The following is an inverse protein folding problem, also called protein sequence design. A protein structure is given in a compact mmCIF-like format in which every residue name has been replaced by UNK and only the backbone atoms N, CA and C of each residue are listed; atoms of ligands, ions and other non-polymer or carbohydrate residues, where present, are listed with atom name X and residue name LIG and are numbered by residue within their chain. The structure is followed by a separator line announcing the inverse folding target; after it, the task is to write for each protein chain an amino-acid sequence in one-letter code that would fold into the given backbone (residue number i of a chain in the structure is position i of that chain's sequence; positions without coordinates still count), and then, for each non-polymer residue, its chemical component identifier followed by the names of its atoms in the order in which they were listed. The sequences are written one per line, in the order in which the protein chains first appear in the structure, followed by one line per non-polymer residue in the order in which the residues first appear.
data_IF_553263950397
#
_entry.id   IF_553263950397
#
_cell.length_a   1.000
_cell.length_b   1.000
_cell.length_c   1.000
_cell.angle_alpha   90.00
_cell.angle_beta   90.00
_cell.angle_gamma   90.00
#
_symmetry.space_group_name_H-M   'P 1'
#
loop_
_entity.id
_entity.type
_entity.pdbx_description
1 polymer ?
#
# COMPACT_ATOMS: atom_id res chain seq x y z
N UNK A 1 -7.67 17.21 -8.12
CA UNK A 1 -7.72 15.42 -8.09
C UNK A 1 -7.08 15.12 -6.61
N UNK A 2 -7.76 14.55 -5.78
CA UNK A 2 -6.91 14.65 -4.66
C UNK A 2 -6.49 13.02 -4.51
N UNK A 3 -6.85 11.48 -5.48
CA UNK A 3 -6.14 10.68 -5.29
C UNK A 3 -5.89 10.27 -6.60
N UNK A 4 -4.70 9.41 -6.92
CA UNK A 4 -4.73 7.97 -7.77
C UNK A 4 -4.41 6.85 -7.34
N UNK A 5 -4.70 5.81 -7.72
CA UNK A 5 -4.71 4.55 -6.82
C UNK A 5 -3.84 3.59 -7.88
N UNK A 6 -2.90 3.41 -8.56
CA UNK A 6 -2.66 2.54 -9.26
C UNK A 6 -1.85 0.78 -8.47
N UNK A 7 -2.06 -0.19 -9.55
CA UNK A 7 -1.53 -1.34 -9.36
C UNK A 7 -0.65 -2.09 -10.71
N UNK A 8 -0.08 -2.67 -10.48
CA UNK A 8 0.94 -3.21 -11.65
C UNK A 8 1.70 -4.59 -11.63
N UNK A 9 1.27 -5.34 -12.83
CA UNK A 9 1.49 -7.04 -12.29
C UNK A 9 3.15 -6.75 -12.90
N UNK A 10 4.10 -7.45 -12.41
CA UNK A 10 5.44 -7.89 -12.90
C UNK A 10 5.88 -9.16 -13.48
N UNK A 11 5.08 -9.85 -13.80
CA UNK A 11 5.21 -11.00 -14.81
C UNK A 11 5.70 -10.45 -16.19
N UNK A 12 5.60 -9.60 -16.51
CA UNK A 12 6.15 -9.38 -17.92
C UNK A 12 7.44 -9.31 -17.82
N UNK A 13 8.06 -8.55 -16.80
CA UNK A 13 9.62 -8.58 -16.25
C UNK A 13 9.62 -9.76 -16.12
N UNK A 14 9.29 -11.22 -16.47
CA UNK A 14 10.13 -11.96 -16.13
C UNK A 14 10.88 -12.35 -17.30
N UNK A 15 10.15 -11.93 -18.71
CA UNK A 15 11.08 -12.07 -19.22
C UNK A 15 12.69 -11.39 -19.93
N UNK A 16 13.90 -11.66 -19.77
CA UNK A 16 14.87 -11.29 -19.53
C UNK A 16 15.10 -9.65 -20.48
N UNK A 17 14.66 -9.69 -21.68
CA UNK A 17 14.84 -8.30 -22.20
C UNK A 17 13.83 -7.09 -21.90
N UNK A 18 12.89 -7.72 -21.68
CA UNK A 18 11.70 -6.64 -20.75
C UNK A 18 11.96 -6.15 -19.74
N UNK A 19 12.75 -7.11 -18.84
CA UNK A 19 13.61 -6.66 -17.49
C UNK A 19 14.59 -5.74 -17.99
N UNK A 20 15.55 -6.07 -18.87
CA UNK A 20 16.80 -5.29 -19.06
C UNK A 20 16.53 -3.91 -19.54
N UNK A 21 15.29 -3.92 -20.08
CA UNK A 21 14.65 -2.38 -20.61
C UNK A 21 14.03 -1.80 -19.49
N UNK A 22 13.52 -2.06 -18.85
CA UNK A 22 12.74 -1.50 -17.60
C UNK A 22 13.65 -1.50 -16.59
N UNK A 23 15.09 -1.76 -16.10
CA UNK A 23 16.19 -1.69 -15.50
C UNK A 23 16.93 -0.42 -15.83
N UNK A 24 17.09 -0.43 -16.68
CA UNK A 24 17.66 0.72 -17.69
C UNK A 24 16.68 2.04 -17.77
N UNK A 25 15.85 1.73 -17.40
CA UNK A 25 14.55 3.63 -17.76
C UNK A 25 14.48 3.69 -16.07
N UNK A 26 15.19 2.76 -14.78
CA UNK A 26 14.83 3.80 -13.48
C UNK A 26 16.09 4.66 -13.14
N UNK A 27 16.00 5.00 -12.10
CA UNK A 27 17.16 5.86 -11.35
C UNK A 27 18.35 4.69 -11.26
N UNK A 28 19.89 5.50 -10.95
CA UNK A 28 20.66 5.06 -10.99
C UNK A 28 20.85 3.94 -9.53
N UNK A 29 20.41 4.47 -8.33
CA UNK A 29 20.13 4.59 -7.02
C UNK A 29 19.09 3.42 -7.49
N UNK A 30 17.95 3.63 -8.18
CA UNK A 30 16.68 2.01 -8.16
C UNK A 30 18.08 0.78 -8.53
N UNK A 31 18.31 0.82 -9.76
CA UNK A 31 19.13 -0.27 -10.48
C UNK A 31 20.09 -0.67 -9.97
N UNK A 32 20.97 -0.03 -9.08
CA UNK A 32 21.83 -0.63 -8.14
C UNK A 32 20.91 -1.46 -6.77
N UNK A 33 20.14 -1.00 -6.44
CA UNK A 33 19.22 -1.50 -4.96
C UNK A 33 18.63 -2.74 -5.64
N UNK A 34 17.66 -2.55 -6.93
CA UNK A 34 17.50 -4.08 -7.92
C UNK A 34 18.85 -5.20 -7.85
N UNK A 35 19.75 -4.81 -8.24
CA UNK A 35 20.74 -5.65 -8.65
C UNK A 35 21.18 -6.08 -7.25
N UNK A 36 21.69 -5.44 -6.19
CA UNK A 36 21.95 -5.81 -4.96
C UNK A 36 20.58 -6.91 -4.41
N UNK A 37 19.20 -7.66 -5.18
CA UNK A 37 18.46 -7.86 -4.53
C UNK A 37 18.80 -9.36 -4.68
N UNK A 38 18.57 -10.75 -3.82
CA UNK A 38 19.19 -12.05 -4.32
C UNK A 38 18.13 -12.58 -5.17
N UNK A 39 16.85 -12.29 -4.87
CA UNK A 39 15.72 -13.04 -5.29
C UNK A 39 14.85 -12.60 -7.19
N UNK A 40 15.25 -12.88 -7.99
CA UNK A 40 14.18 -12.27 -9.14
C UNK A 40 12.96 -11.30 -9.16
N UNK A 41 12.44 -11.85 -8.36
CA UNK A 41 11.24 -11.61 -8.36
C UNK A 41 11.10 -10.06 -7.52
N UNK A 42 12.33 -9.87 -5.98
CA UNK A 42 12.42 -8.49 -5.55
C UNK A 42 12.82 -7.99 -6.74
N UNK A 43 13.43 -7.87 -7.44
CA UNK A 43 14.32 -7.61 -8.65
C UNK A 43 13.32 -6.84 -9.52
N UNK A 44 12.49 -7.61 -9.70
CA UNK A 44 11.07 -6.82 -11.05
C UNK A 44 10.56 -6.02 -10.09
N UNK A 45 10.24 -6.58 -8.48
CA UNK A 45 9.12 -5.30 -7.81
C UNK A 45 9.43 -3.73 -7.48
N UNK A 46 11.21 -4.22 -7.35
CA UNK A 46 11.98 -3.47 -6.66
C UNK A 46 11.98 -2.11 -8.33
N UNK A 47 12.13 -2.45 -9.67
CA UNK A 47 12.17 -1.95 -10.72
C UNK A 47 10.46 -1.27 -10.68
N UNK A 48 9.84 -2.19 -11.05
CA UNK A 48 8.11 -2.16 -11.05
C UNK A 48 7.52 -0.90 -10.41
N UNK A 49 8.33 -0.57 -8.79
CA UNK A 49 7.38 0.52 -8.04
C UNK A 49 8.09 1.86 -8.64
N UNK A 50 9.27 1.76 -8.96
CA UNK A 50 9.65 2.83 -9.45
C UNK A 50 8.62 3.54 -10.85
N UNK A 51 8.80 2.38 -11.65
CA UNK A 51 8.19 2.63 -12.99
C UNK A 51 6.44 3.32 -12.59
N UNK A 52 6.40 2.56 -11.72
CA UNK A 52 4.75 2.87 -11.00
C UNK A 52 4.25 4.24 -10.57
N UNK A 53 5.42 4.29 -9.92
CA UNK A 53 5.69 6.14 -8.97
C UNK A 53 5.76 7.35 -10.60
N UNK A 54 6.60 6.59 -10.87
CA UNK A 54 7.00 7.45 -12.16
C UNK A 54 5.33 7.61 -13.03
N UNK A 55 4.98 6.76 -13.51
CA UNK A 55 3.85 6.80 -14.41
C UNK A 55 2.34 7.67 -13.11
N UNK A 56 2.68 7.19 -12.15
CA UNK A 56 1.16 8.13 -11.32
C UNK A 56 1.51 9.49 -10.89
N UNK A 57 2.87 9.79 -10.28
CA UNK A 57 3.52 11.04 -10.60
C UNK A 57 2.83 11.84 -11.71
N UNK A 58 3.79 11.61 -12.61
CA UNK A 58 3.15 12.26 -14.02
C UNK A 58 1.60 12.38 -14.47
N UNK A 59 0.92 11.29 -14.15
CA UNK A 59 -0.93 11.31 -14.44
C UNK A 59 -1.01 12.23 -13.32
N UNK A 60 -0.51 12.45 -12.46
CA UNK A 60 -1.37 13.50 -11.08
C UNK A 60 -0.47 14.88 -11.10
N UNK A 61 0.34 15.05 -12.65
CA UNK A 61 0.68 16.37 -12.68
C UNK A 61 1.58 16.76 -12.28
N UNK A 62 2.76 16.19 -11.40
CA UNK A 62 4.02 16.20 -10.68
C UNK A 62 5.35 16.08 -12.15
N UNK A 63 6.08 17.16 -12.32
CA UNK A 63 6.65 17.13 -13.42
C UNK A 63 8.01 17.29 -13.61
N UNK A 64 8.44 17.33 -12.01
CA UNK A 64 9.76 17.60 -11.81
C UNK A 64 10.44 15.52 -11.88
N UNK A 65 11.72 15.25 -11.90
CA UNK A 65 12.61 13.96 -11.65
C UNK A 65 12.19 13.83 -10.22
N UNK A 66 11.68 12.51 -9.68
CA UNK A 66 11.25 11.87 -8.66
C UNK A 66 12.92 11.59 -7.43
N UNK A 67 13.37 12.57 -6.74
CA UNK A 67 13.72 12.21 -6.04
C UNK A 67 13.25 12.39 -4.23
N UNK A 68 13.80 11.25 -4.02
CA UNK A 68 12.85 10.77 -2.47
C UNK A 68 13.90 10.79 -1.21
N UNK A 69 13.50 11.20 -0.41
CA UNK A 69 14.12 11.73 0.32
C UNK A 69 13.48 10.05 2.03
N UNK A 70 14.11 9.90 2.82
CA UNK A 70 13.89 9.72 3.65
C UNK A 70 12.94 10.65 5.56
N UNK A 71 12.02 10.69 5.53
CA UNK A 71 11.05 10.81 6.74
C UNK A 71 11.92 10.53 7.73
N UNK A 72 11.45 10.64 9.41
CA UNK A 72 11.80 10.46 10.70
C UNK A 72 11.84 8.74 11.23
N UNK A 73 10.63 8.27 10.37
CA UNK A 73 10.14 6.84 10.66
C UNK A 73 10.59 6.39 9.38
N UNK A 74 11.36 6.54 8.34
CA UNK A 74 11.72 5.63 7.05
C UNK A 74 10.34 5.96 6.14
N UNK A 75 9.70 6.53 5.88
CA UNK A 75 8.49 6.29 5.32
C UNK A 75 9.30 7.26 3.89
N UNK A 76 9.16 7.17 2.95
CA UNK A 76 9.62 7.59 1.87
C UNK A 76 9.26 9.01 1.61
N UNK A 77 9.20 10.24 1.12
CA UNK A 77 9.11 11.34 0.53
C UNK A 77 9.32 12.14 -0.73
N UNK A 78 8.89 12.72 -1.93
CA UNK A 78 9.16 13.64 -2.46
C UNK A 78 10.41 14.75 -1.85
N UNK A 79 11.81 15.10 -2.26
CA UNK A 79 12.23 16.01 -1.42
C UNK A 79 11.66 17.13 -1.86
N UNK A 80 11.56 17.16 -3.62
CA UNK A 80 10.45 18.73 -3.66
C UNK A 80 8.88 18.16 -4.09
N UNK A 81 8.17 18.16 -2.83
CA UNK A 81 7.32 16.98 -2.73
C UNK A 81 5.82 18.34 -3.51
N UNK A 82 5.96 20.04 -3.23
CA UNK A 82 4.99 20.43 -3.97
C UNK A 82 3.26 20.10 -3.10
N UNK A 83 3.81 19.87 -2.38
CA UNK A 83 2.22 19.17 -2.26
C UNK A 83 1.41 17.60 -2.28
N UNK A 84 2.49 17.24 -3.12
CA UNK A 84 2.33 16.08 -3.57
C UNK A 84 2.85 14.83 -2.18
N UNK A 85 2.24 13.84 -2.00
CA UNK A 85 2.92 12.65 -1.55
C UNK A 85 2.45 11.18 -2.07
N UNK A 86 3.44 10.79 -1.84
CA UNK A 86 3.01 8.85 -2.19
C UNK A 86 2.94 8.32 -1.44
N UNK A 87 2.76 6.90 -1.83
CA UNK A 87 3.03 5.85 -1.11
C UNK A 87 3.20 4.19 -2.08
N UNK A 88 3.93 3.51 -1.60
CA UNK A 88 4.15 1.85 -2.08
C UNK A 88 3.80 1.24 -1.42
N UNK A 89 3.28 -0.45 -1.98
CA UNK A 89 3.35 -1.60 -1.47
C UNK A 89 3.56 -2.45 -2.34
N UNK A 90 3.62 -3.76 -2.00
CA UNK A 90 3.68 -4.96 -2.81
C UNK A 90 3.83 -6.16 -1.85
N UNK A 91 3.34 -7.09 -2.74
CA UNK A 91 2.87 -8.37 -2.61
C UNK A 91 3.20 -9.43 -3.67
N UNK A 92 3.33 -10.38 -3.47
CA UNK A 92 2.97 -11.81 -4.64
C UNK A 92 4.21 -11.26 -5.90
N UNK A 93 3.56 -10.96 -6.72
CA UNK A 93 4.20 -9.96 -7.62
C UNK A 93 3.43 -8.93 -8.52
N UNK A 94 2.94 -8.06 -7.59
CA UNK A 94 2.16 -6.89 -7.55
C UNK A 94 2.47 -5.62 -6.87
N UNK A 95 2.93 -4.96 -7.53
CA UNK A 95 3.23 -3.64 -7.34
C UNK A 95 1.84 -2.68 -6.99
N UNK A 96 1.80 -1.52 -5.71
CA UNK A 96 0.89 -0.95 -5.35
C UNK A 96 1.56 0.47 -5.33
N UNK A 97 1.29 1.63 -5.96
CA UNK A 97 0.98 2.85 -6.04
C UNK A 97 0.00 3.86 -5.11
N UNK A 98 -0.05 5.03 -4.55
CA UNK A 98 -0.67 5.52 -3.96
C UNK A 98 -0.31 6.91 -4.72
N UNK A 99 -0.62 7.53 -5.03
CA UNK A 99 -0.15 9.26 -5.08
C UNK A 99 -1.52 10.23 -4.94
N UNK A 100 -1.53 11.26 -4.09
CA UNK A 100 -2.59 11.85 -3.22
C UNK A 100 -1.43 13.61 -3.02
N UNK A 101 -2.84 14.72 -2.71
CA UNK A 101 -2.63 16.28 -2.22
C UNK A 101 -2.60 15.84 -1.01
N UNK A 102 -2.49 14.90 0.13
CA UNK A 102 -2.24 15.04 1.38
C UNK A 102 -1.80 13.80 1.42
N UNK A 103 -1.33 13.44 3.01
CA UNK A 103 -0.96 12.61 3.88
C UNK A 103 -1.64 11.04 3.21
N UNK A 104 -0.93 9.80 2.38
CA UNK A 104 -1.45 8.57 2.46
C UNK A 104 -0.70 7.35 2.33
N UNK A 105 -1.40 6.08 2.70
CA UNK A 105 -0.53 5.10 2.67
C UNK A 105 -1.42 3.77 1.96
N UNK A 106 -0.56 2.93 1.31
CA UNK A 106 -1.87 2.03 0.54
C UNK A 106 -1.08 0.25 1.06
N UNK A 107 -1.50 -0.81 0.80
CA UNK A 107 -1.25 -1.91 1.12
C UNK A 107 -1.88 -2.75 0.21
N UNK A 108 -1.09 -3.66 -0.23
CA UNK A 108 -1.51 -4.58 -1.20
C UNK A 108 -1.37 -6.39 -0.42
N UNK A 109 -2.27 -7.21 -0.29
CA UNK A 109 -1.46 -8.32 -0.11
C UNK A 109 -1.81 -9.51 -0.82
N UNK A 110 -1.17 -10.40 -1.19
CA UNK A 110 -1.76 -11.69 -1.38
C UNK A 110 -2.30 -12.57 -0.81
N UNK A 111 -3.70 -12.90 -0.93
CA UNK A 111 -4.32 -13.44 0.03
C UNK A 111 -3.61 -15.09 -0.23
N UNK A 112 -3.53 -16.00 1.38
CA UNK A 112 -3.15 -16.95 1.70
C UNK A 112 -3.42 -17.69 3.02
N UNK A 113 -3.26 -18.97 3.68
CA UNK A 113 -3.81 -19.47 5.16
C UNK A 113 -3.49 -17.90 5.61
N UNK A 114 -4.45 -17.23 6.67
CA UNK A 114 -4.27 -16.10 7.49
C UNK A 114 -3.72 -16.89 8.93
N UNK A 115 -2.43 -16.11 9.59
CA UNK A 115 -2.10 -16.41 10.92
C UNK A 115 -2.76 -15.84 12.34
N UNK A 116 -3.95 -16.39 12.52
CA UNK A 116 -4.75 -15.47 13.61
C UNK A 116 -4.05 -15.39 14.82
N UNK A 117 -2.44 -16.08 15.27
CA UNK A 117 -2.20 -15.98 16.08
C UNK A 117 -1.32 -13.90 16.18
N UNK A 118 -1.34 -13.64 14.87
CA UNK A 118 -0.62 -12.27 14.72
C UNK A 118 -1.82 -11.60 15.19
N UNK A 119 -2.83 -12.03 14.00
CA UNK A 119 -3.77 -11.05 15.19
C UNK A 119 -4.00 -10.87 16.07
N UNK A 120 -4.42 -12.11 17.31
CA UNK A 120 -4.81 -12.33 18.19
C UNK A 120 -3.47 -11.32 19.50
N UNK A 121 -2.47 -11.10 19.02
CA UNK A 121 -0.95 -9.98 19.33
C UNK A 121 -1.01 -8.96 19.04
N UNK A 122 -1.18 -8.30 17.92
CA UNK A 122 -1.48 -7.19 17.33
C UNK A 122 -2.41 -6.27 16.66
N UNK A 123 -3.73 -7.34 16.64
CA UNK A 123 -4.76 -6.09 16.29
C UNK A 123 -5.91 -5.70 17.66
N UNK A 124 -6.15 -5.32 17.43
CA UNK A 124 -7.10 -4.34 18.78
C UNK A 124 -8.47 -5.52 19.16
N UNK A 125 -8.28 -5.18 20.98
CA UNK A 125 -9.13 -6.59 21.08
C UNK A 125 -10.76 -6.50 20.20
N UNK A 126 -11.05 -5.46 20.01
CA UNK A 126 -12.46 -5.60 19.30
C UNK A 126 -12.53 -6.32 17.41
N UNK A 127 -10.82 -5.69 17.39
CA UNK A 127 -11.16 -6.94 15.83
C UNK A 127 -10.52 -7.59 16.23
N UNK A 128 -9.65 -8.37 16.99
CA UNK A 128 -9.62 -10.25 17.03
C UNK A 128 -11.08 -10.41 17.38
N UNK A 129 -11.75 -9.65 18.44
CA UNK A 129 -13.31 -10.98 18.81
C UNK A 129 -13.96 -10.51 17.34
N UNK A 130 -14.20 -9.71 16.79
CA UNK A 130 -14.97 -9.75 15.26
C UNK A 130 -14.53 -10.70 14.49
N UNK A 131 -12.94 -11.24 14.37
CA UNK A 131 -12.48 -12.25 13.31
C UNK A 131 -12.84 -13.63 14.38
N UNK A 132 -12.71 -13.66 15.24
CA UNK A 132 -12.63 -15.01 16.16
C UNK A 132 -14.25 -15.68 16.21
N UNK A 133 -15.34 -14.25 15.89
CA UNK A 133 -16.99 -14.71 16.02
C UNK A 133 -17.09 -15.38 14.14
N UNK A 134 -15.95 -15.36 13.02
CA UNK A 134 -16.69 -15.78 11.88
C UNK A 134 -16.47 -17.04 12.04
N UNK A 135 -17.54 -17.91 11.20
CA UNK A 135 -18.04 -19.23 11.56
C UNK A 135 -17.02 -19.94 10.61
N UNK A 136 -16.81 -19.27 9.33
CA UNK A 136 -15.56 -20.52 8.76
C UNK A 136 -14.06 -19.78 8.29
N UNK A 137 -13.31 -20.73 8.51
CA UNK A 137 -12.33 -20.39 8.08
C UNK A 137 -12.01 -19.04 6.92
N UNK A 138 -12.62 -19.47 5.75
CA UNK A 138 -12.64 -18.73 4.97
C UNK A 138 -13.15 -17.41 4.74
N UNK A 139 -14.27 -17.15 6.17
CA UNK A 139 -14.68 -15.71 6.37
C UNK A 139 -13.93 -15.14 7.53
N UNK A 140 -12.76 -16.06 7.92
CA UNK A 140 -11.61 -15.50 9.06
C UNK A 140 -10.43 -15.19 8.14
N UNK A 141 -10.44 -15.82 7.12
CA UNK A 141 -9.01 -15.13 6.05
C UNK A 141 -9.31 -14.36 5.40
N UNK A 142 -10.86 -13.94 5.15
CA UNK A 142 -10.98 -13.19 4.52
C UNK A 142 -11.13 -11.59 5.13
N UNK A 143 -11.94 -11.69 6.19
CA UNK A 143 -11.85 -10.52 7.47
C UNK A 143 -10.04 -10.30 7.60
N UNK A 144 -9.10 -11.48 8.08
CA UNK A 144 -8.01 -11.16 8.24
C UNK A 144 -6.66 -10.17 7.28
N UNK A 145 -7.47 -10.71 6.44
CA UNK A 145 -6.27 -9.64 5.13
C UNK A 145 -6.74 -8.35 4.84
N UNK A 146 -8.16 -8.08 5.10
CA UNK A 146 -9.45 -6.57 5.37
C UNK A 146 -8.67 -5.79 6.02
N UNK A 147 -8.72 -6.33 7.29
CA UNK A 147 -7.98 -5.79 8.17
C UNK A 147 -6.54 -5.56 8.55
N UNK A 148 -5.52 -6.52 7.65
CA UNK A 148 -4.21 -6.47 8.05
C UNK A 148 -3.70 -5.06 6.72
N UNK A 149 -4.80 -4.97 5.80
CA UNK A 149 -4.29 -4.27 4.34
C UNK A 149 -4.96 -2.44 5.26
N UNK A 150 -5.87 -2.79 5.65
CA UNK A 150 -6.57 -1.82 5.83
C UNK A 150 -5.47 -0.82 7.38
N UNK A 151 -4.75 -1.68 8.42
CA UNK A 151 -4.12 -1.31 9.25
C UNK A 151 -3.04 -0.87 8.73
N UNK A 152 -2.00 -1.27 7.67
CA UNK A 152 -0.88 -0.95 6.89
C UNK A 152 -1.23 -0.04 6.21
N UNK A 153 -2.31 0.35 5.68
CA UNK A 153 -2.56 1.80 4.92
C UNK A 153 -2.55 2.65 5.86
N UNK A 154 -3.15 2.31 6.67
CA UNK A 154 -3.09 3.71 8.05
C UNK A 154 -2.25 3.90 8.46
N UNK A 155 -1.14 2.99 8.86
CA UNK A 155 0.20 2.94 9.69
C UNK A 155 0.79 3.83 8.25
N UNK A 156 1.19 3.37 7.21
CA UNK A 156 1.62 4.17 6.26
C UNK A 156 1.58 5.61 6.19
N UNK A 157 0.18 5.82 6.08
CA UNK A 157 -0.30 7.05 5.94
C UNK A 157 -0.02 7.23 7.23
N UNK A 158 0.10 7.24 8.01
CA UNK A 158 0.48 7.90 9.75
C UNK A 158 2.19 8.16 9.58
N UNK A 159 2.67 7.89 8.71
CA UNK A 159 4.68 7.77 8.82
C UNK A 159 5.26 7.52 9.58
N UNK A 160 4.57 6.79 10.76
CA UNK A 160 5.05 6.32 11.98
C UNK A 160 5.23 5.41 12.01
N UNK A 161 5.33 4.35 10.88
CA UNK A 161 6.24 3.08 10.82
C UNK A 161 5.61 2.28 12.25
N UNK A 162 6.62 1.46 12.40
CA UNK A 162 6.82 0.81 14.13
C UNK A 162 6.02 1.25 14.84
N UNK A 163 6.52 2.29 15.25
CA UNK A 163 6.06 3.21 16.94
C UNK A 163 4.39 3.56 16.50
N UNK A 164 3.61 3.08 15.80
CA UNK A 164 1.93 3.12 15.72
C UNK A 164 2.06 1.51 15.81
N UNK A 165 1.53 1.59 16.88
CA UNK A 165 1.27 -0.37 17.67
C UNK A 165 0.08 -0.39 16.27
N UNK A 166 -0.92 -1.89 16.12
CA UNK A 166 -1.41 -1.79 15.46
C UNK A 166 -2.65 -1.91 16.49
N UNK A 167 -3.02 -2.81 17.40
CA UNK A 167 -3.77 -2.25 19.09
C UNK A 167 -3.93 -0.95 19.61
N UNK A 168 -2.99 0.07 19.11
CA UNK A 168 -3.20 1.33 19.77
C UNK A 168 -4.41 1.98 18.78
N UNK A 169 -5.23 1.54 17.55
CA UNK A 169 -6.11 2.01 17.11
C UNK A 169 -6.87 0.71 16.55
N UNK A 170 -8.40 0.98 16.24
CA UNK A 170 -9.55 -0.15 15.58
C UNK A 170 -10.39 0.58 14.73
N UNK A 171 -10.31 -0.25 13.24
CA UNK A 171 -10.87 0.11 12.32
C UNK A 171 -12.23 -1.26 12.40
N UNK A 172 -13.17 -0.51 11.67
CA UNK A 172 -14.86 -1.21 11.78
C UNK A 172 -14.75 -1.42 10.21
N UNK A 173 -14.69 -2.51 9.40
CA UNK A 173 -15.16 -2.74 7.89
C UNK A 173 -16.55 -2.83 7.77
N UNK A 174 -17.27 -2.20 7.02
CA UNK A 174 -18.58 -2.27 6.92
C UNK A 174 -19.13 -2.09 5.59
N UNK A 175 -20.36 -2.61 5.36
CA UNK A 175 -20.85 -2.24 3.91
C UNK A 175 -20.84 -1.33 3.18
N UNK A 176 -21.23 -0.64 4.27
CA UNK A 176 -21.05 1.39 3.56
C UNK A 176 -19.56 1.82 3.47
N UNK A 177 -18.65 1.14 4.12
CA UNK A 177 -17.48 1.87 4.11
C UNK A 177 -16.15 0.88 5.34
N UNK A 178 -15.44 1.58 5.24
CA UNK A 178 -14.36 1.29 6.48
C UNK A 178 -14.76 2.67 7.53
N UNK A 179 -15.32 2.56 8.83
CA UNK A 179 -14.80 3.41 9.81
C UNK A 179 -13.83 2.97 11.29
N UNK A 180 -13.27 4.33 11.51
CA UNK A 180 -12.28 4.11 12.69
C UNK A 180 -13.07 4.24 14.00
N UNK A 181 -13.01 3.20 14.47
CA UNK A 181 -13.73 3.57 15.99
C UNK A 181 -12.59 3.86 17.11
N UNK A 182 -11.62 3.22 17.26
CA UNK A 182 -10.78 3.52 18.07
C UNK A 182 -9.55 4.63 17.09
N UNK A 183 -9.14 6.08 17.15
CA UNK A 183 -7.84 6.52 16.74
C UNK A 183 -6.94 6.72 17.60
N UNK A 184 -5.56 6.35 16.92
CA UNK A 184 -4.38 6.33 17.61
C UNK A 184 -4.04 7.70 17.56
N UNK A 185 -4.40 8.81 17.17
CA UNK A 185 -3.57 10.50 16.94
C UNK A 185 -4.27 11.40 16.58
N UNK A 186 -6.03 10.97 16.36
CA UNK A 186 -6.43 11.98 16.28
C UNK A 186 -6.79 12.42 15.04
N UNK A 187 -6.14 12.01 14.25
CA UNK A 187 -5.82 12.42 12.81
C UNK A 187 -7.29 11.90 11.99
N UNK A 188 -8.36 12.79 11.47
CA UNK A 188 -8.78 12.45 10.34
C UNK A 188 -8.69 11.54 9.77
N UNK A 189 -9.03 10.69 9.12
CA UNK A 189 -8.54 9.63 7.61
C UNK A 189 -10.11 8.69 7.00
N UNK A 190 -9.88 8.89 5.55
CA UNK A 190 -10.83 8.10 4.82
C UNK A 190 -9.72 6.84 4.29
N UNK A 191 -10.85 5.52 4.63
CA UNK A 191 -10.05 4.57 4.64
C UNK A 191 -11.22 3.75 3.13
N UNK A 192 -10.25 2.93 2.47
CA UNK A 192 -11.04 2.35 0.88
C UNK A 192 -10.55 0.85 0.78
N UNK A 193 -11.37 0.06 0.60
CA UNK A 193 -11.08 -1.18 -0.07
C UNK A 193 -11.32 -1.28 -1.05
N UNK A 194 -10.42 -2.37 -1.39
CA UNK A 194 -10.20 -2.50 -3.23
C UNK A 194 -10.32 -3.95 -3.39
N UNK A 195 -10.53 -4.88 -4.07
CA UNK A 195 -10.87 -6.42 -4.31
C UNK A 195 -10.71 -6.66 -5.72
N UNK A 196 -10.09 -5.60 -6.71
CA UNK A 196 -10.09 -5.86 -7.89
C UNK A 196 -9.11 -6.45 -8.63
N UNK A 197 -8.42 -6.90 -7.44
CA UNK A 197 -7.17 -7.95 -8.32
C UNK A 197 -7.53 -9.13 -7.21
N UNK A 198 -7.43 -10.07 -8.47
CA UNK A 198 -7.87 -11.27 -8.47
C UNK A 198 -6.69 -12.24 -7.44
N UNK A 199 -7.06 -12.79 -6.43
CA UNK A 199 -6.40 -13.50 -5.14
C UNK A 199 -6.07 -12.46 -4.39
N UNK A 200 -5.78 -11.06 -4.54
CA UNK A 200 -5.31 -10.01 -3.78
C UNK A 200 -6.56 -9.01 -2.88
N UNK A 201 -5.72 -8.79 -1.59
CA UNK A 201 -6.57 -7.37 -0.93
C UNK A 201 -5.69 -6.39 -1.15
N UNK A 202 -6.49 -5.28 -1.41
CA UNK A 202 -5.58 -3.66 -1.23
C UNK A 202 -6.64 -2.90 -0.49
N UNK A 203 -5.59 -2.26 0.40
CA UNK A 203 -6.59 -0.82 1.20
C UNK A 203 -5.78 0.68 0.80
N UNK A 204 -6.00 1.65 0.98
CA UNK A 204 -6.23 3.41 0.91
C UNK A 204 -6.39 3.91 1.87
N UNK A 205 -5.56 4.90 2.31
CA UNK A 205 -5.99 5.36 3.63
C UNK A 205 -5.28 6.57 3.28
N UNK A 206 -6.12 7.90 3.39
CA UNK A 206 -6.03 9.25 3.20
C UNK A 206 -6.38 10.00 4.28
N UNK A 207 -5.74 10.79 4.07
CA UNK A 207 -5.58 12.19 5.55
C UNK A 207 -6.62 12.91 5.33
N UNK A 208 -8.11 13.10 5.90
CA UNK A 208 -9.08 13.44 5.89
C UNK A 208 -10.39 12.90 5.98
N UNK A 209 -11.47 13.59 6.31
CA UNK A 209 -12.78 12.81 6.83
C UNK A 209 -13.50 12.64 5.19
N UNK A 210 -13.59 13.62 4.43
CA UNK A 210 -14.75 13.75 3.17
C UNK A 210 -13.94 13.35 1.51
N UNK A 211 -12.40 12.47 2.08
CA UNK A 211 -12.20 11.91 0.50
C UNK A 211 -13.08 11.11 -0.43
N UNK A 212 -12.98 11.45 -1.54
CA UNK A 212 -13.68 10.78 -2.57
C UNK A 212 -12.59 9.11 -2.72
N UNK A 213 -13.07 7.95 -2.72
CA UNK A 213 -12.31 6.99 -3.22
C UNK A 213 -12.01 7.23 -4.85
N UNK A 214 -10.46 7.13 -5.06
CA UNK A 214 -10.40 6.94 -6.32
C UNK A 214 -10.14 5.89 -7.09
N UNK A 215 -10.70 5.53 -8.00
CA UNK A 215 -10.48 4.22 -8.98
C UNK A 215 -9.09 3.22 -8.91
N UNK A 216 -9.11 2.09 -8.88
CA UNK A 216 -8.00 1.35 -8.52
C UNK A 216 -7.95 1.04 -10.17
N UNK A 217 -6.44 1.65 -10.54
CA UNK A 217 -6.01 1.39 -12.04
C UNK A 217 -5.14 0.20 -12.16
N UNK A 218 -4.93 -0.96 -13.00
CA UNK A 218 -4.32 -1.84 -13.39
C UNK A 218 -3.33 -1.11 -14.79
N UNK A 219 -2.21 -0.82 -14.69
CA UNK A 219 -1.39 -0.08 -15.40
C UNK A 219 -0.17 -1.38 -15.76
N UNK A 220 -0.09 -1.17 -17.10
CA UNK A 220 1.11 -2.29 -18.04
C UNK A 220 2.67 -1.73 -17.24
N UNK A 221 3.57 -2.42 -17.02
CA UNK A 221 4.70 -2.30 -16.92
C UNK A 221 6.04 -3.14 -17.92
#
# INVERSE_FOLDING_TARGET
MTALLYAADTLRLCDGDAFAAALASVSEERRERALRLHFDRDKRLCVAAELLLRRALRDFGYTSEPVTVRGEYGKPYLRDSHGVFFNLSHSGDHALCAVADRECGCDIERLRPAELRVAKRFFHPSEYALLSSKATAEEQNELFFRLWTLKESYVKASGRGLSMPFDSFALCPGAAGVSVSVSADGVPRSLFEYGDIDSFRCALCIEGADVRAPELVTVPI
#
